data_IF_906790901053
#
_entry.id   IF_906790901053
#
_cell.length_a   1.000
_cell.length_b   1.000
_cell.length_c   1.000
_cell.angle_alpha   90.00
_cell.angle_beta   90.00
_cell.angle_gamma   90.00
#
_symmetry.space_group_name_H-M   'P 1'
#
loop_
_entity.id
_entity.type
_entity.pdbx_description
1 polymer ?
#
# COMPACT_ATOMS: atom_id res chain seq x y z
N UNK A 1 -7.46 25.39 11.38
CA UNK A 1 -8.30 24.51 11.57
C UNK A 1 -7.72 22.81 11.01
N UNK A 2 -7.89 21.88 11.51
CA UNK A 2 -7.95 20.62 11.23
C UNK A 2 -9.01 20.45 10.65
N UNK A 3 -9.65 20.25 9.43
CA UNK A 3 -11.13 19.63 9.01
C UNK A 3 -11.16 18.13 9.91
N UNK A 4 -11.96 18.14 10.51
CA UNK A 4 -12.30 16.38 11.13
C UNK A 4 -13.61 16.30 10.66
N UNK A 5 -13.50 15.11 9.28
CA UNK A 5 -14.60 14.51 8.95
C UNK A 5 -14.89 13.37 9.52
N UNK A 6 -15.84 13.46 10.46
CA UNK A 6 -15.88 12.29 11.60
C UNK A 6 -17.23 11.31 10.28
N UNK A 7 -17.97 11.83 9.71
CA UNK A 7 -18.88 10.75 8.89
C UNK A 7 -17.95 10.23 7.99
N UNK A 8 -16.79 10.47 7.70
CA UNK A 8 -16.21 10.07 6.68
C UNK A 8 -15.67 8.95 7.22
N UNK A 9 -16.67 7.33 6.73
CA UNK A 9 -15.83 6.06 6.69
C UNK A 9 -15.28 5.65 5.45
N UNK A 10 -15.11 5.96 4.33
CA UNK A 10 -13.84 5.39 3.04
C UNK A 10 -13.49 6.77 2.37
N UNK A 11 -12.00 6.52 2.28
CA UNK A 11 -11.64 7.39 1.28
C UNK A 11 -10.77 6.78 0.36
N UNK A 12 -10.51 7.31 -0.72
CA UNK A 12 -10.07 6.61 -2.24
C UNK A 12 -9.18 7.92 -2.47
N UNK A 13 -7.58 7.84 -2.88
CA UNK A 13 -6.57 8.32 -2.44
C UNK A 13 -5.63 7.90 -4.20
N UNK A 14 -5.38 8.63 -4.76
CA UNK A 14 -4.79 8.65 -5.95
C UNK A 14 -3.60 9.26 -5.61
N UNK A 15 -1.97 9.12 -5.63
CA UNK A 15 -1.16 9.59 -5.35
C UNK A 15 0.16 9.30 -6.93
N UNK A 16 0.01 10.27 -7.68
CA UNK A 16 0.75 10.22 -8.51
C UNK A 16 2.25 10.87 -8.62
N UNK A 17 2.19 11.56 -7.32
CA UNK A 17 4.09 12.12 -7.01
C UNK A 17 4.85 11.13 -6.21
N UNK A 18 6.34 11.45 -6.76
CA UNK A 18 7.35 10.39 -6.55
C UNK A 18 7.57 9.68 -4.80
N UNK A 19 7.01 10.68 -3.90
CA UNK A 19 6.73 10.42 -2.65
C UNK A 19 5.42 10.64 -2.40
N UNK A 20 4.91 9.74 -2.03
CA UNK A 20 3.78 9.89 -1.01
C UNK A 20 4.28 9.77 0.58
N UNK A 21 4.52 10.81 1.34
CA UNK A 21 4.76 11.70 2.84
C UNK A 21 3.87 11.03 3.90
N UNK A 22 4.94 9.84 4.65
CA UNK A 22 4.27 9.23 6.08
C UNK A 22 3.56 10.61 6.65
N UNK A 23 3.92 11.66 6.94
CA UNK A 23 3.12 12.51 7.86
C UNK A 23 1.52 12.38 7.21
N UNK A 24 1.02 12.31 5.84
CA UNK A 24 -0.14 12.20 5.56
C UNK A 24 -0.98 10.80 6.36
N UNK A 25 -0.34 9.92 6.52
CA UNK A 25 -1.02 8.88 7.73
C UNK A 25 -0.82 9.18 8.63
N UNK A 26 -0.07 9.73 9.29
CA UNK A 26 0.34 10.14 10.43
C UNK A 26 -0.95 10.86 11.27
N UNK A 27 -1.58 11.86 10.47
CA UNK A 27 -2.42 12.51 10.41
C UNK A 27 -3.83 11.85 10.32
N UNK A 28 -3.70 10.96 9.41
CA UNK A 28 -4.82 10.12 8.78
C UNK A 28 -6.56 9.73 10.21
N UNK A 29 -5.83 9.21 11.23
CA UNK A 29 -6.83 8.94 12.32
C UNK A 29 -7.15 10.05 13.25
N UNK A 30 -5.86 10.92 12.93
CA UNK A 30 -6.73 12.47 13.87
C UNK A 30 -7.82 13.38 12.88
N UNK A 31 -7.48 13.50 12.04
CA UNK A 31 -8.15 13.67 10.88
C UNK A 31 -9.73 13.43 10.41
N UNK A 32 -9.43 11.85 10.48
CA UNK A 32 -10.31 10.91 9.78
C UNK A 32 -10.66 10.03 11.31
N UNK A 33 -11.76 10.68 12.19
CA UNK A 33 -11.63 9.27 13.16
C UNK A 33 -12.42 8.26 12.99
N UNK A 34 -13.13 8.00 12.10
CA UNK A 34 -14.26 7.24 12.03
C UNK A 34 -13.76 6.30 10.88
N UNK A 35 -12.89 6.67 10.16
CA UNK A 35 -12.12 5.73 8.55
C UNK A 35 -12.53 4.44 9.30
N UNK A 36 -13.01 3.69 8.35
CA UNK A 36 -12.83 1.83 8.53
C UNK A 36 -12.08 1.49 6.85
N UNK A 37 -12.43 2.50 5.73
CA UNK A 37 -11.62 1.61 4.29
C UNK A 37 -10.64 2.59 3.76
N UNK A 38 -9.78 2.21 3.79
CA UNK A 38 -8.68 3.25 2.78
C UNK A 38 -8.46 2.47 1.35
N UNK A 39 -8.61 3.16 -0.04
CA UNK A 39 -8.32 2.46 -1.48
C UNK A 39 -7.06 3.98 -1.27
N UNK A 40 -5.46 3.36 -1.54
CA UNK A 40 -4.79 4.22 -2.00
C UNK A 40 -4.38 3.64 -3.19
N UNK A 41 -4.13 4.47 -4.25
CA UNK A 41 -3.42 3.69 -5.34
C UNK A 41 -2.31 4.66 -5.78
N UNK A 42 -0.76 4.11 -5.85
CA UNK A 42 0.27 4.86 -5.47
C UNK A 42 1.00 4.34 -7.25
N UNK A 43 1.39 5.53 -7.87
CA UNK A 43 2.23 5.65 -9.06
C UNK A 43 3.78 5.59 -8.55
N UNK A 44 4.31 4.64 -8.77
CA UNK A 44 6.09 5.48 -8.63
C UNK A 44 6.56 5.00 -9.86
N UNK A 45 8.26 5.98 -9.49
CA UNK A 45 8.85 5.74 -11.33
C UNK A 45 9.40 3.95 -11.45
N UNK A 46 10.04 3.20 -10.13
CA UNK A 46 11.02 2.46 -10.09
C UNK A 46 10.82 1.42 -8.12
N UNK A 47 10.88 0.57 -8.57
CA UNK A 47 11.35 -0.64 -7.47
C UNK A 47 12.35 -0.31 -6.10
N UNK A 48 12.32 0.05 -5.06
CA UNK A 48 12.87 0.19 -4.32
C UNK A 48 13.08 -0.33 -2.63
N UNK A 49 13.82 -0.83 -2.14
CA UNK A 49 13.60 -1.59 -1.29
C UNK A 49 13.08 -0.66 0.51
N UNK A 50 13.77 0.65 -0.03
CA UNK A 50 13.12 1.73 1.18
C UNK A 50 11.99 1.92 0.57
N UNK A 51 10.87 1.96 -0.47
CA UNK A 51 9.68 1.91 -0.31
C UNK A 51 8.99 0.97 0.16
N UNK A 52 9.21 -0.34 0.14
CA UNK A 52 8.70 -1.59 0.52
C UNK A 52 8.83 -1.20 2.34
N UNK A 53 10.35 -1.05 3.18
CA UNK A 53 10.33 -0.97 4.02
C UNK A 53 9.88 0.52 4.57
N UNK A 54 9.48 1.81 4.00
CA UNK A 54 8.70 2.64 4.34
C UNK A 54 7.27 2.37 4.36
N UNK A 55 6.58 1.43 3.22
CA UNK A 55 5.60 0.80 3.37
C UNK A 55 5.03 -0.20 4.95
N UNK A 56 5.86 -0.71 4.59
CA UNK A 56 5.56 -2.46 6.16
C UNK A 56 6.32 -1.89 7.10
N UNK A 57 7.09 -0.82 7.44
CA UNK A 57 7.38 -0.40 8.91
C UNK A 57 6.71 0.97 9.61
N UNK A 58 6.25 1.31 8.75
CA UNK A 58 6.15 3.17 8.54
C UNK A 58 4.83 3.34 8.43
N UNK A 59 3.98 2.81 7.35
CA UNK A 59 2.72 3.05 6.98
C UNK A 59 1.55 1.90 7.39
N UNK A 60 1.91 0.84 7.57
CA UNK A 60 1.57 -0.42 8.18
C UNK A 60 0.67 0.07 9.42
N UNK A 61 1.91 0.34 10.64
CA UNK A 61 1.48 0.35 11.88
C UNK A 61 -0.17 1.72 12.01
N UNK A 62 0.01 2.86 11.01
CA UNK A 62 -0.71 3.32 10.85
C UNK A 62 -1.96 3.04 10.46
N UNK A 63 -2.14 2.33 9.24
CA UNK A 63 -3.62 1.68 8.38
C UNK A 63 -3.99 0.87 9.06
N UNK A 64 -3.30 -0.10 9.61
CA UNK A 64 -3.47 -1.31 9.92
C UNK A 64 -4.49 -1.23 10.82
N UNK A 65 -5.57 -0.37 11.42
CA UNK A 65 -6.45 -0.31 12.79
C UNK A 65 -7.49 0.29 11.58
N UNK A 66 -7.56 0.14 10.15
CA UNK A 66 -8.55 0.51 9.07
C UNK A 66 -9.14 -1.32 9.05
N UNK A 67 -10.90 -1.40 8.93
CA UNK A 67 -11.05 -2.66 8.46
C UNK A 67 -10.79 -3.13 7.38
N UNK A 68 -10.83 -2.28 6.23
CA UNK A 68 -10.41 -2.88 4.98
C UNK A 68 -9.56 -1.90 4.14
N UNK A 69 -8.49 -2.39 3.95
CA UNK A 69 -7.24 -1.80 3.14
C UNK A 69 -7.22 -2.26 1.46
N UNK A 70 -6.83 -1.43 0.91
CA UNK A 70 -6.70 -2.12 -0.35
C UNK A 70 -5.81 -0.89 -1.22
N UNK A 71 -4.35 -1.56 -0.97
CA UNK A 71 -3.09 -0.32 -1.81
C UNK A 71 -2.89 -1.09 -3.37
N UNK A 72 -2.98 -0.69 -4.24
CA UNK A 72 -2.81 -0.66 -5.75
C UNK A 72 -1.38 0.51 -6.07
N UNK A 73 -0.43 -0.99 -6.35
CA UNK A 73 1.29 0.40 -6.75
C UNK A 73 1.45 0.22 -8.28
N UNK A 74 1.65 0.81 -8.92
CA UNK A 74 1.81 0.79 -10.60
C UNK A 74 3.24 1.73 -10.16
N UNK A 75 4.33 0.87 -11.17
CA UNK A 75 5.42 1.25 -11.53
C UNK A 75 5.50 1.84 -13.48
N UNK A 76 5.91 3.25 -13.24
CA UNK A 76 5.57 3.68 -14.72
C UNK A 76 6.97 3.27 -15.57
N UNK A 77 8.01 2.38 -15.21
CA UNK A 77 9.35 2.41 -15.67
C UNK A 77 8.97 0.78 -16.27
N UNK A 78 8.30 0.51 -17.73
CA UNK A 78 8.10 -1.06 -17.45
C UNK A 78 9.57 -1.88 -18.35
N UNK A 79 10.03 -1.21 -18.82
CA UNK A 79 12.00 -1.78 -19.17
C UNK A 79 13.02 -2.24 -17.84
N UNK A 80 12.15 -2.18 -16.72
CA UNK A 80 13.12 -2.73 -15.36
C UNK A 80 12.42 -3.94 -15.85
N UNK A 81 13.89 -4.51 -16.49
CA UNK A 81 14.03 -6.69 -16.13
C UNK A 81 13.94 -6.51 -14.37
N UNK A 82 13.23 -7.61 -13.89
CA UNK A 82 13.06 -7.87 -12.82
C UNK A 82 14.71 -8.56 -12.48
N UNK A 83 15.99 -7.69 -11.93
CA UNK A 83 16.86 -8.76 -11.35
C UNK A 83 16.92 -9.48 -10.77
N UNK A 84 17.79 -10.57 -10.30
CA UNK A 84 18.03 -11.24 -8.65
C UNK A 84 17.60 -10.89 -7.76
N UNK A 85 18.29 -9.03 -7.49
CA UNK A 85 17.86 -8.83 -6.60
C UNK A 85 16.60 -7.81 -6.08
N UNK A 86 16.14 -7.95 -7.31
CA UNK A 86 14.90 -7.26 -7.36
C UNK A 86 13.42 -8.03 -6.77
N UNK A 87 13.69 -9.33 -7.40
CA UNK A 87 13.07 -10.86 -7.27
C UNK A 87 13.39 -10.76 -5.86
N UNK A 88 14.63 -11.11 -4.93
CA UNK A 88 14.87 -11.36 -3.61
C UNK A 88 13.84 -10.42 -2.91
N UNK A 89 14.09 -8.71 -3.21
CA UNK A 89 13.06 -8.07 -2.62
C UNK A 89 11.67 -7.96 -2.41
N UNK A 90 11.35 -8.82 -3.86
CA UNK A 90 9.90 -8.57 -3.81
C UNK A 90 9.44 -10.03 -3.04
N UNK A 91 10.21 -10.68 -2.92
CA UNK A 91 10.22 -12.18 -2.63
C UNK A 91 9.80 -11.93 -0.44
N UNK A 92 11.47 -11.21 -0.33
CA UNK A 92 11.39 -10.58 0.89
C UNK A 92 9.92 -9.66 1.35
N UNK A 93 8.92 -8.76 0.56
CA UNK A 93 8.38 -8.00 0.96
C UNK A 93 6.98 -9.14 0.81
N UNK A 94 6.90 -9.98 0.19
CA UNK A 94 5.67 -10.77 0.52
C UNK A 94 5.72 -11.56 1.52
N UNK A 95 7.12 -11.92 1.97
CA UNK A 95 7.22 -12.93 2.97
C UNK A 95 6.72 -12.19 4.33
N UNK A 96 7.37 -10.73 4.25
CA UNK A 96 6.68 -9.97 5.16
C UNK A 96 5.03 -9.50 5.34
N UNK A 97 4.60 -9.68 4.73
CA UNK A 97 3.27 -9.60 4.35
C UNK A 97 2.75 -10.34 4.57
N UNK A 98 3.04 -11.87 4.39
CA UNK A 98 2.66 -12.80 5.18
C UNK A 98 2.50 -13.11 6.06
N UNK A 99 3.75 -12.87 6.98
CA UNK A 99 3.84 -13.20 8.32
C UNK A 99 2.95 -11.95 9.26
N UNK A 100 2.74 -10.88 8.63
CA UNK A 100 1.77 -9.68 8.94
C UNK A 100 0.39 -10.45 8.64
N UNK A 101 0.28 -11.23 7.80
CA UNK A 101 -1.35 -11.84 7.72
C UNK A 101 -1.50 -13.17 8.53
N UNK A 102 -0.53 -14.11 9.39
CA UNK A 102 -0.88 -14.39 10.27
C UNK A 102 -0.57 -14.13 11.49
N UNK A 103 -0.79 -12.73 12.13
CA UNK A 103 -0.74 -11.97 13.20
C UNK A 103 -1.94 -11.08 12.96
N UNK A 104 -2.92 -10.92 11.93
CA UNK A 104 -3.83 -10.00 12.22
C UNK A 104 -4.91 -10.98 11.12
N UNK A 105 -6.08 -11.71 12.05
CA UNK A 105 -7.27 -12.33 11.43
C UNK A 105 -7.92 -11.92 9.65
N UNK A 106 -6.88 -10.99 8.68
CA UNK A 106 -7.17 -10.64 7.35
C UNK A 106 -6.70 -11.67 6.15
N UNK A 107 -6.87 -11.22 4.81
CA UNK A 107 -6.07 -11.73 4.50
C UNK A 107 -5.61 -11.02 2.98
N UNK A 108 -3.86 -11.34 3.08
CA UNK A 108 -3.10 -10.47 1.95
C UNK A 108 -3.37 -11.33 0.90
N UNK A 109 -3.88 -10.05 -0.17
CA UNK A 109 -3.47 -10.68 -1.64
C UNK A 109 -2.33 -9.98 -1.67
N UNK A 110 -1.50 -10.37 -2.41
CA UNK A 110 -0.29 -10.23 -3.04
C UNK A 110 -0.46 -10.62 -4.89
N UNK A 111 -0.91 -9.56 -5.63
CA UNK A 111 -0.80 -10.00 -6.76
C UNK A 111 0.21 -9.13 -8.08
N UNK A 112 1.51 -9.58 -8.75
CA UNK A 112 2.22 -9.25 -9.35
C UNK A 112 1.33 -9.21 -11.02
N UNK A 113 1.20 -8.01 -11.60
CA UNK A 113 0.62 -8.59 -13.22
C UNK A 113 1.71 -7.58 -13.89
N UNK A 114 2.05 -8.16 -15.10
CA UNK A 114 2.51 -7.72 -16.47
C UNK A 114 1.40 -7.61 -17.28
N UNK A 115 0.97 -5.89 -17.41
CA UNK A 115 0.41 -6.03 -19.01
C UNK A 115 1.70 -5.88 -20.09
N UNK A 116 1.66 -6.41 -20.86
CA UNK A 116 2.81 -5.84 -22.05
C UNK A 116 1.90 -4.87 -22.99
N UNK A 117 0.68 -4.97 -22.94
CA UNK A 117 -0.02 -3.83 -23.76
C UNK A 117 0.13 -2.66 -22.90
N UNK A 118 0.50 -2.49 -21.97
CA UNK A 118 0.65 -1.03 -21.67
C UNK A 118 1.77 -0.94 -20.10
N UNK A 119 2.47 -0.59 -20.46
CA UNK A 119 3.48 -0.90 -20.01
C UNK A 119 3.93 -0.41 -18.57
N UNK A 120 3.29 -1.51 -17.77
CA UNK A 120 3.80 -1.16 -16.24
C UNK A 120 3.48 -2.26 -15.35
N UNK A 121 3.85 -2.24 -14.18
CA UNK A 121 4.10 -3.46 -13.21
C UNK A 121 2.42 -2.71 -12.36
N UNK A 122 2.44 -3.80 -11.75
CA UNK A 122 1.31 -3.59 -10.44
C UNK A 122 1.54 -4.59 -9.18
N UNK A 123 0.97 -4.23 -8.28
CA UNK A 123 1.22 -4.88 -6.63
C UNK A 123 -0.28 -4.54 -6.27
N UNK A 124 -0.89 -5.38 -5.98
CA UNK A 124 -2.06 -5.51 -5.29
C UNK A 124 -1.88 -5.83 -3.91
N UNK A 125 -2.13 -4.97 -2.89
CA UNK A 125 -2.34 -5.57 -1.19
C UNK A 125 -3.71 -5.42 -1.37
N UNK A 126 -4.48 -6.01 -0.90
CA UNK A 126 -5.93 -6.33 -0.29
C UNK A 126 -6.20 -6.83 1.15
N UNK A 127 -6.73 -5.80 1.98
CA UNK A 127 -7.14 -6.54 3.26
C UNK A 127 -8.30 -6.23 4.02
N UNK A 128 -8.91 -7.19 4.29
CA UNK A 128 -10.09 -7.43 4.82
C UNK A 128 -10.53 -7.87 6.27
N UNK A 129 -10.46 -7.34 7.56
CA UNK A 129 -10.35 -8.07 8.95
C UNK A 129 -11.86 -8.42 8.71
N UNK A 130 -12.40 -9.93 9.14
CA UNK A 130 -13.70 -10.54 9.41
C UNK A 130 -14.10 -9.16 11.01
N UNK A 131 -15.08 -8.27 10.48
CA UNK A 131 -15.55 -7.62 11.65
C UNK A 131 -16.45 -8.36 12.30
#
# INVERSE_FOLDING_TARGET
>A
PLFILPELEIIKISWSTRNCDQKFFESLHQMLPNLKCLFLNLIHDYFTEDFFNTLIYHWWSIIEKLERINIFIKFRRPQMTIDNNMQINLDKFQSSLLAMNVKYSGFVNFKWTEKFFIAYRMIEISICKNC
#
